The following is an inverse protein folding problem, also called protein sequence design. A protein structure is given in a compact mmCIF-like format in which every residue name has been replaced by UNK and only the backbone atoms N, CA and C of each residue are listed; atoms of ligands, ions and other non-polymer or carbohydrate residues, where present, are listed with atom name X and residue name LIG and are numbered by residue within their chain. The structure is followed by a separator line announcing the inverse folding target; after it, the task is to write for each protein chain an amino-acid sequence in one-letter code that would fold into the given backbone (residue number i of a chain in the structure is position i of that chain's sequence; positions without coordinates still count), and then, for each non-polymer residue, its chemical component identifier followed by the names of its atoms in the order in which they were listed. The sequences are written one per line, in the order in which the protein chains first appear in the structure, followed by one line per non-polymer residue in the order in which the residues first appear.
data_IF_999214693951
#
_entry.id   IF_999214693951
#
_cell.length_a   1.000
_cell.length_b   1.000
_cell.length_c   1.000
_cell.angle_alpha   90.00
_cell.angle_beta   90.00
_cell.angle_gamma   90.00
#
_symmetry.space_group_name_H-M   'P 1'
#
loop_
_entity.id
_entity.type
_entity.pdbx_description
1 polymer ?
#
# COMPACT_ATOMS: atom_id res chain seq x y z
N UNK A 1 -63.80 -22.10 -7.34
CA UNK A 1 -62.19 -22.70 -7.29
C UNK A 1 -61.57 -22.55 -8.37
N UNK A 2 -61.07 -21.76 -8.82
CA UNK A 2 -60.24 -21.75 -9.73
C UNK A 2 -59.37 -20.33 -9.97
N UNK A 3 -59.45 -19.45 -9.44
CA UNK A 3 -58.97 -18.32 -9.06
C UNK A 3 -57.98 -17.51 -8.06
N UNK A 4 -57.19 -18.62 -7.62
CA UNK A 4 -56.33 -18.57 -6.30
C UNK A 4 -54.80 -18.97 -6.82
N UNK A 5 -54.72 -18.72 -7.92
CA UNK A 5 -53.02 -19.91 -8.38
C UNK A 5 -52.66 -18.84 -8.67
N UNK A 6 -52.42 -18.06 -9.25
CA UNK A 6 -51.41 -16.73 -9.62
C UNK A 6 -50.62 -16.07 -9.23
N UNK A 7 -50.63 -15.70 -7.93
CA UNK A 7 -49.85 -14.70 -7.24
C UNK A 7 -48.73 -15.03 -5.94
N UNK A 8 -47.57 -15.90 -7.15
CA UNK A 8 -46.72 -16.54 -5.80
C UNK A 8 -45.55 -16.42 -6.66
N UNK A 9 -45.79 -16.16 -8.28
CA UNK A 9 -44.33 -16.29 -8.68
C UNK A 9 -43.31 -14.88 -9.42
N UNK A 10 -43.67 -14.30 -8.14
CA UNK A 10 -43.10 -12.72 -8.34
C UNK A 10 -42.10 -12.37 -7.21
N UNK A 11 -41.47 -12.98 -6.54
CA UNK A 11 -40.43 -13.53 -6.07
C UNK A 11 -39.03 -13.07 -6.92
N UNK A 12 -39.06 -11.83 -7.68
CA UNK A 12 -38.11 -11.14 -8.36
C UNK A 12 -36.89 -11.94 -7.37
N UNK A 13 -35.92 -11.85 -8.30
CA UNK A 13 -34.18 -11.86 -7.57
C UNK A 13 -33.81 -10.78 -7.20
N UNK A 14 -34.14 -10.29 -6.28
CA UNK A 14 -33.37 -8.61 -5.66
C UNK A 14 -32.15 -8.67 -5.69
N UNK A 15 -31.70 -8.48 -6.77
CA UNK A 15 -29.58 -8.42 -6.64
C UNK A 15 -29.18 -7.51 -5.39
N UNK A 16 -28.90 -8.45 -4.72
CA UNK A 16 -28.46 -8.02 -3.21
C UNK A 16 -26.92 -8.13 -3.60
N UNK A 17 -26.50 -8.31 -4.64
CA UNK A 17 -24.99 -8.23 -5.02
C UNK A 17 -24.23 -6.81 -5.03
N UNK A 18 -23.01 -6.86 -4.12
CA UNK A 18 -22.09 -6.15 -3.88
C UNK A 18 -21.65 -6.35 -5.16
N UNK A 19 -20.83 -5.04 -6.30
CA UNK A 19 -20.29 -5.42 -7.16
C UNK A 19 -19.03 -5.51 -6.67
N UNK A 20 -18.06 -6.67 -7.28
CA UNK A 20 -16.71 -6.87 -6.90
C UNK A 20 -16.03 -5.50 -7.48
N UNK A 21 -14.82 -5.05 -6.69
CA UNK A 21 -14.13 -3.85 -8.16
C UNK A 21 -12.80 -4.44 -7.83
N UNK A 22 -11.83 -4.11 -8.73
CA UNK A 22 -10.84 -4.14 -8.84
C UNK A 22 -10.06 -2.96 -9.50
N UNK A 23 -8.89 -2.33 -8.43
CA UNK A 23 -8.15 -0.83 -8.80
C UNK A 23 -7.11 -1.16 -8.81
N UNK A 24 -6.15 -1.04 -9.92
CA UNK A 24 -4.40 -0.56 -10.08
C UNK A 24 -4.38 0.63 -8.87
N UNK A 25 -2.92 -0.14 -8.70
CA UNK A 25 -2.41 1.06 -7.29
C UNK A 25 -1.63 1.32 -8.14
N UNK A 26 -1.03 2.71 -8.15
CA UNK A 26 -0.07 3.46 -9.25
C UNK A 26 0.48 4.25 -7.94
N UNK A 27 2.21 4.08 -8.38
CA UNK A 27 3.04 4.76 -7.21
C UNK A 27 4.13 5.10 -7.86
N UNK A 28 4.45 6.53 -7.75
CA UNK A 28 6.38 6.49 -8.37
C UNK A 28 7.15 7.95 -6.98
N UNK A 29 8.07 7.05 -7.09
CA UNK A 29 9.44 7.75 -6.58
C UNK A 29 9.18 9.34 -6.67
N UNK A 30 10.33 10.02 -5.86
CA UNK A 30 9.97 11.53 -6.04
C UNK A 30 11.05 12.17 -7.05
N UNK A 31 11.90 11.15 -7.74
CA UNK A 31 13.32 11.42 -8.74
C UNK A 31 14.27 11.81 -7.97
N UNK A 32 15.48 12.02 -8.48
CA UNK A 32 16.91 12.22 -7.95
C UNK A 32 16.81 12.90 -6.95
N UNK A 33 17.38 13.01 -5.65
CA UNK A 33 17.48 13.93 -4.62
C UNK A 33 19.07 14.21 -4.69
N UNK A 34 19.40 15.40 -4.65
CA UNK A 34 20.89 15.87 -3.79
C UNK A 34 20.09 17.63 -3.19
N UNK A 35 20.84 17.51 -2.09
CA UNK A 35 20.49 18.40 -0.98
C UNK A 35 22.10 19.10 -0.55
N UNK A 36 21.68 20.35 -0.21
CA UNK A 36 22.69 20.43 0.81
C UNK A 36 22.46 20.76 1.88
N UNK A 37 23.28 20.23 3.01
CA UNK A 37 23.20 19.94 4.54
C UNK A 37 23.65 21.35 4.83
N UNK A 38 23.18 21.67 6.59
CA UNK A 38 23.73 23.04 7.05
C UNK A 38 25.46 23.51 7.40
N UNK A 39 26.24 22.48 6.85
CA UNK A 39 27.38 22.62 6.90
C UNK A 39 28.43 22.09 5.49
N UNK A 40 27.25 22.21 4.64
CA UNK A 40 28.32 22.43 3.46
C UNK A 40 28.27 21.20 2.82
N UNK A 41 27.85 20.33 2.96
CA UNK A 41 27.94 19.19 2.60
C UNK A 41 26.50 18.87 1.11
N UNK A 42 27.40 18.49 -0.11
CA UNK A 42 26.04 18.21 -0.82
C UNK A 42 26.29 16.58 -0.76
N UNK A 43 24.99 16.43 -0.11
CA UNK A 43 24.79 14.70 -0.41
C UNK A 43 23.76 14.29 -1.47
N UNK A 44 24.20 13.23 -1.84
CA UNK A 44 23.65 13.03 -3.22
C UNK A 44 22.67 11.29 -3.29
N UNK A 45 21.56 11.23 -3.12
CA UNK A 45 21.64 9.93 -2.95
C UNK A 45 21.50 8.36 -4.11
N UNK A 46 22.26 7.80 -3.83
CA UNK A 46 22.29 7.14 -4.62
C UNK A 46 21.13 5.43 -5.06
N UNK A 47 20.50 5.28 -3.48
CA UNK A 47 19.86 4.29 -3.14
C UNK A 47 18.55 5.04 -2.82
N UNK A 48 17.24 4.71 -2.95
CA UNK A 48 16.40 5.26 -1.62
C UNK A 48 15.16 4.04 -1.90
N UNK A 49 15.34 2.96 -1.49
CA UNK A 49 13.62 1.59 -0.97
C UNK A 49 13.25 1.74 -0.54
N UNK A 50 11.55 1.59 -0.35
CA UNK A 50 10.47 2.24 0.59
C UNK A 50 10.06 0.57 0.30
N UNK A 51 10.10 -0.09 1.18
CA UNK A 51 9.02 -1.61 1.42
C UNK A 51 7.57 -0.50 1.53
N UNK A 52 6.92 -1.18 0.79
CA UNK A 52 5.12 -0.34 0.51
C UNK A 52 4.10 -1.76 0.78
N UNK A 53 3.05 -1.43 1.98
CA UNK A 53 2.29 -2.59 1.72
C UNK A 53 2.08 -3.16 3.01
N UNK A 54 0.71 -4.09 3.24
CA UNK A 54 -0.24 -4.19 2.73
C UNK A 54 -0.84 -2.18 2.42
N UNK A 55 -2.18 -2.71 1.61
CA UNK A 55 -3.11 -1.46 1.08
C UNK A 55 -4.62 -1.78 1.68
N UNK A 56 -5.48 -0.74 2.73
CA UNK A 56 -6.46 -1.26 3.03
C UNK A 56 -7.10 0.01 2.84
N UNK A 57 -8.47 -0.03 2.29
CA UNK A 57 -9.51 0.45 1.64
C UNK A 57 -10.36 0.30 3.12
N UNK A 58 -10.90 1.00 4.00
CA UNK A 58 -11.50 0.72 5.06
C UNK A 58 -12.94 1.66 5.53
N UNK A 59 -13.74 1.22 5.59
CA UNK A 59 -15.13 2.06 5.68
C UNK A 59 -15.55 2.98 6.90
N UNK A 60 -14.76 3.10 7.86
CA UNK A 60 -14.56 3.49 9.07
C UNK A 60 -13.65 5.02 8.83
N UNK A 61 -14.18 6.06 9.72
CA UNK A 61 -13.32 7.00 9.86
C UNK A 61 -11.78 7.04 10.26
N UNK A 62 -11.76 6.51 11.67
CA UNK A 62 -10.65 5.82 12.46
C UNK A 62 -10.27 4.22 12.15
N UNK A 63 -10.10 3.50 11.62
CA UNK A 63 -10.13 2.49 11.03
C UNK A 63 -9.13 1.46 12.46
N UNK A 64 -8.26 2.16 12.68
CA UNK A 64 -7.53 1.45 13.66
C UNK A 64 -7.25 -0.17 13.28
N UNK A 65 -7.43 -0.79 14.52
CA UNK A 65 -8.33 -1.81 14.90
C UNK A 65 -9.86 -2.64 14.01
N UNK A 66 -10.13 -1.51 13.57
CA UNK A 66 -11.62 -1.46 13.25
C UNK A 66 -11.38 -2.13 11.04
N UNK A 67 -10.27 -2.00 10.97
CA UNK A 67 -10.01 -2.37 9.14
C UNK A 67 -10.11 -4.06 9.74
N UNK A 68 -10.51 -4.65 10.32
CA UNK A 68 -10.94 -6.22 10.33
C UNK A 68 -11.75 -6.75 9.14
N UNK A 69 -12.82 -5.59 8.22
CA UNK A 69 -13.04 -5.87 7.24
C UNK A 69 -12.92 -4.85 6.22
N UNK A 70 -11.72 -4.49 5.62
CA UNK A 70 -11.47 -3.99 4.45
C UNK A 70 -12.59 -3.49 3.08
N UNK A 71 -13.00 -2.58 2.96
CA UNK A 71 -13.80 -2.55 1.57
C UNK A 71 -12.73 -2.99 0.01
N UNK A 72 -12.24 -2.89 0.32
CA UNK A 72 -10.78 -3.18 -0.57
C UNK A 72 -9.43 -3.24 0.12
N UNK A 73 -8.54 -4.31 -0.82
CA UNK A 73 -7.35 -4.31 -0.05
C UNK A 73 -6.55 -5.10 -1.37
N UNK A 74 -5.07 -4.86 -1.11
CA UNK A 74 -3.79 -4.87 -1.81
C UNK A 74 -2.92 -5.45 -0.47
N UNK A 75 -2.98 -7.03 -0.57
CA UNK A 75 -2.14 -7.75 0.15
C UNK A 75 -0.61 -7.89 0.74
N UNK A 76 0.01 -8.03 -0.36
CA UNK A 76 1.23 -8.70 -1.12
C UNK A 76 1.84 -6.73 -0.75
N UNK A 77 2.91 -6.74 -0.33
CA UNK A 77 4.36 -5.66 -0.59
C UNK A 77 4.72 -5.53 -1.47
N UNK A 78 5.31 -4.14 -1.96
CA UNK A 78 6.34 -4.12 -2.81
C UNK A 78 7.71 -3.06 -2.61
N UNK A 79 8.75 -3.59 -3.17
CA UNK A 79 9.56 -1.93 -2.81
C UNK A 79 8.97 -1.05 -4.06
N UNK A 80 9.15 -0.14 -3.83
CA UNK A 80 8.86 1.30 -4.64
C UNK A 80 10.69 2.15 -4.36
N UNK A 81 10.95 2.27 -5.93
CA UNK A 81 12.45 3.20 -5.76
C UNK A 81 11.98 4.59 -5.68
N UNK A 82 12.31 5.28 -5.15
CA UNK A 82 11.91 6.27 -4.44
C UNK A 82 12.90 7.47 -5.45
N UNK A 83 13.68 7.25 -6.31
CA UNK A 83 14.54 8.13 -7.12
C UNK A 83 14.23 7.87 -8.34
N UNK A 84 12.87 6.98 -8.82
CA UNK A 84 12.33 6.15 -9.76
C UNK A 84 10.58 7.12 -10.43
N UNK A 85 10.91 8.90 -10.44
CA UNK A 85 9.82 9.18 -10.49
C UNK A 85 8.54 8.99 -11.93
N UNK A 86 9.25 7.60 -12.71
CA UNK A 86 8.24 7.30 -13.65
C UNK A 86 6.62 6.17 -12.73
N UNK A 87 5.71 6.50 -13.00
CA UNK A 87 4.69 6.34 -12.45
C UNK A 87 4.32 4.79 -12.88
N UNK A 88 4.01 3.82 -12.09
CA UNK A 88 4.21 2.24 -12.23
C UNK A 88 2.57 1.61 -11.38
N UNK A 89 2.18 0.87 -12.20
CA UNK A 89 1.22 0.16 -11.03
C UNK A 89 1.98 -0.95 -10.73
N UNK A 90 1.78 -0.85 -9.53
CA UNK A 90 2.51 -1.45 -8.31
C UNK A 90 1.57 -2.89 -7.43
N UNK A 91 0.58 -3.14 -8.11
CA UNK A 91 -0.40 -4.01 -7.27
C UNK A 91 -1.82 -3.28 -7.35
N UNK A 92 -2.51 -4.33 -7.25
CA UNK A 92 -4.64 -4.30 -7.22
C UNK A 92 -4.91 -4.72 -6.25
N UNK A 93 -5.84 -3.47 -5.83
CA UNK A 93 -6.95 -3.39 -4.83
C UNK A 93 -7.79 -4.33 -5.13
N UNK A 94 -8.30 -5.15 -4.62
CA UNK A 94 -9.49 -6.34 -4.64
C UNK A 94 -10.48 -6.24 -3.43
N UNK A 95 -11.82 -6.31 -3.63
CA UNK A 95 -12.59 -5.69 -2.81
C UNK A 95 -13.92 -5.78 -3.32
N UNK A 96 -14.92 -4.99 -2.73
CA UNK A 96 -16.70 -4.51 -2.93
C UNK A 96 -16.53 -3.21 -3.21
N UNK A 97 -17.42 -2.40 -3.98
CA UNK A 97 -17.88 -1.26 -4.19
C UNK A 97 -18.46 -0.87 -3.10
N UNK A 98 -18.05 0.71 -2.24
CA UNK A 98 -18.39 1.16 -1.19
C UNK A 98 -17.82 2.58 -1.05
N UNK A 99 -18.35 3.04 0.28
CA UNK A 99 -17.94 4.30 0.61
C UNK A 99 -16.52 3.69 1.60
N UNK A 100 -15.12 4.29 1.31
CA UNK A 100 -13.91 4.14 2.13
C UNK A 100 -13.87 5.52 2.76
N UNK A 101 -13.73 5.40 4.15
CA UNK A 101 -13.77 6.61 4.95
C UNK A 101 -12.00 6.85 5.03
N UNK A 102 -11.19 5.94 5.19
CA UNK A 102 -10.00 5.98 5.97
C UNK A 102 -9.17 4.55 4.75
N UNK A 103 -7.49 5.18 4.83
CA UNK A 103 -6.41 3.97 4.41
C UNK A 103 -5.66 3.56 5.71
N UNK A 104 -5.47 2.33 5.20
CA UNK A 104 -4.06 2.14 6.32
C UNK A 104 -3.29 1.18 5.64
N UNK A 105 -2.21 1.27 5.60
CA UNK A 105 -0.88 0.51 5.24
C UNK A 105 0.45 0.50 6.18
N UNK A 106 1.22 -0.72 5.72
CA UNK A 106 2.30 -1.15 6.32
C UNK A 106 3.93 -0.75 5.51
N UNK A 107 4.63 -0.77 6.01
CA UNK A 107 5.77 -0.22 5.50
C UNK A 107 6.56 -1.30 4.99
N UNK A 108 5.66 -2.62 4.80
CA UNK A 108 6.14 -3.90 4.67
C UNK A 108 6.60 -4.85 5.86
N UNK A 109 6.64 -4.24 6.62
CA UNK A 109 6.56 -5.19 8.10
C UNK A 109 5.61 -5.03 8.86
N UNK A 110 4.62 -6.34 9.32
CA UNK A 110 4.13 -5.97 10.64
C UNK A 110 4.19 -6.88 11.60
N UNK A 111 4.06 -6.27 12.80
CA UNK A 111 4.06 -6.61 14.01
C UNK A 111 2.80 -7.17 14.17
N UNK A 112 2.28 -8.77 14.81
CA UNK A 112 1.29 -9.62 14.82
C UNK A 112 1.02 -9.24 16.30
N UNK A 113 0.37 -8.97 17.03
CA UNK A 113 0.27 -8.47 18.64
C UNK A 113 0.58 -9.62 19.04
N UNK A 114 0.93 -11.41 18.77
CA UNK A 114 0.89 -12.35 19.60
C UNK A 114 2.40 -12.88 18.80
N UNK A 115 3.15 -12.05 17.85
CA UNK A 115 4.23 -12.74 16.97
C UNK A 115 5.45 -12.26 17.71
N UNK A 116 6.83 -13.03 17.41
CA UNK A 116 7.64 -13.42 18.05
C UNK A 116 8.57 -12.69 17.37
N UNK A 117 8.53 -12.44 15.76
CA UNK A 117 9.00 -11.31 14.60
C UNK A 117 8.00 -10.80 13.85
N UNK A 118 8.68 -9.91 13.36
CA UNK A 118 8.30 -9.33 12.14
C UNK A 118 7.61 -10.21 10.88
N UNK A 119 6.50 -9.93 10.32
CA UNK A 119 5.89 -10.76 9.08
C UNK A 119 6.40 -9.40 7.62
N UNK A 120 7.06 -10.43 6.93
CA UNK A 120 7.61 -9.30 6.01
C UNK A 120 6.52 -9.57 4.61
N UNK A 121 6.10 -8.76 4.26
CA UNK A 121 5.37 -8.54 2.53
C UNK A 121 5.53 -8.30 1.16
N UNK A 122 7.26 -8.13 1.57
CA UNK A 122 8.46 -7.99 0.83
C UNK A 122 9.27 -9.13 0.24
N UNK A 123 9.30 -9.60 -0.85
CA UNK A 123 9.73 -10.65 -0.93
C UNK A 123 11.25 -10.07 -1.67
N UNK A 124 12.08 -9.18 -1.14
CA UNK A 124 13.43 -8.65 -1.59
C UNK A 124 14.50 -8.93 -1.10
N UNK A 125 14.75 -9.29 -0.84
CA UNK A 125 16.71 -9.33 -0.45
C UNK A 125 17.68 -8.46 0.10
N UNK A 126 17.40 -7.46 -0.97
CA UNK A 126 17.87 -6.39 -0.74
C UNK A 126 17.56 -4.99 0.56
N UNK A 127 16.27 -5.50 0.98
CA UNK A 127 15.97 -4.92 2.22
C UNK A 127 15.81 -5.56 3.39
N UNK A 128 16.37 -6.66 3.51
CA UNK A 128 16.35 -7.28 5.01
C UNK A 128 15.24 -7.25 6.04
N UNK A 129 15.70 -7.10 7.07
CA UNK A 129 14.84 -6.31 8.05
C UNK A 129 14.16 -5.02 8.03
N UNK A 130 14.74 -4.32 7.09
CA UNK A 130 14.21 -2.71 6.99
C UNK A 130 12.72 -2.76 6.16
N UNK A 131 12.05 -1.39 6.32
CA UNK A 131 11.16 -0.88 5.94
C UNK A 131 11.62 0.19 4.52
N UNK A 132 12.88 0.49 5.02
CA UNK A 132 13.46 1.78 4.39
C UNK A 132 14.65 1.48 4.23
N UNK A 133 15.70 1.34 2.89
CA UNK A 133 16.60 1.78 2.75
C UNK A 133 17.09 2.85 2.19
N UNK A 134 18.41 3.62 2.59
CA UNK A 134 18.82 4.86 2.02
C UNK A 134 20.37 4.35 2.18
N UNK A 135 21.09 5.14 0.53
CA UNK A 135 22.55 5.14 0.51
C UNK A 135 22.53 6.01 -0.48
N UNK A 136 23.96 6.89 0.09
CA UNK A 136 24.37 7.86 -1.02
C UNK A 136 25.47 7.95 -0.45
N UNK A 137 26.39 9.57 -1.20
CA UNK A 137 27.33 10.12 -0.80
C UNK A 137 27.27 11.84 -0.59
N UNK A 138 28.04 11.80 0.33
CA UNK A 138 28.03 13.50 0.63
C UNK A 138 29.68 14.09 0.48
N UNK A 139 29.65 14.94 -0.15
CA UNK A 139 31.04 15.51 -0.78
C UNK A 139 31.36 17.19 -0.27
N UNK A 140 32.35 17.32 0.02
CA UNK A 140 32.44 18.91 0.68
C UNK A 140 34.08 19.22 -0.13
N UNK A 141 34.14 20.29 -0.82
CA UNK A 141 35.49 20.05 -1.15
C UNK A 141 36.13 18.80 -1.95
N UNK A 142 37.29 18.59 -1.61
CA UNK A 142 38.12 17.44 -1.47
C UNK A 142 37.63 16.14 -0.93
N UNK A 143 36.62 16.14 -0.01
CA UNK A 143 35.87 15.40 1.27
C UNK A 143 34.84 14.44 0.44
N UNK A 144 34.96 13.38 0.67
CA UNK A 144 33.72 12.64 0.46
C UNK A 144 33.87 11.41 1.47
N UNK A 145 32.40 10.83 1.74
CA UNK A 145 32.29 9.85 2.32
C UNK A 145 31.11 9.29 1.40
N UNK A 146 30.85 7.62 1.85
CA UNK A 146 30.03 6.72 1.17
C UNK A 146 29.48 6.44 2.94
#
# INVERSE_FOLDING_TARGET
MRLLLGLVLLFGCVDTGVDPVELPVVASGVGPASFETRDGWTVTLERADLAFGPLYLCTAANAGDLCETAQAEMLDGVVLDLLDDEPREIGRLIGLGGVVRSVMHDYGLTWDLTGMAPRTHVDDASMGDHSFVVEGVAERGDERVV
#
